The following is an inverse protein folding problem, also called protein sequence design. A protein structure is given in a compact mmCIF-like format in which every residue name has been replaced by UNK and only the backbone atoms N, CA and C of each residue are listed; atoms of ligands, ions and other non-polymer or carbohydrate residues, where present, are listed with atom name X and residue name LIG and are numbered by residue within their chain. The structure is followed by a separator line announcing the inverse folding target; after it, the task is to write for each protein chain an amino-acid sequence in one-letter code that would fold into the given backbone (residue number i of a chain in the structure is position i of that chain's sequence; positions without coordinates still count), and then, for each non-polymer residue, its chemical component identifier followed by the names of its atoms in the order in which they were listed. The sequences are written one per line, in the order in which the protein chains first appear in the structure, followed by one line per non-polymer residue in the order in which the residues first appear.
data_IF_649019505835
#
_entry.id   IF_649019505835
#
_cell.length_a   1.000
_cell.length_b   1.000
_cell.length_c   1.000
_cell.angle_alpha   90.00
_cell.angle_beta   90.00
_cell.angle_gamma   90.00
#
_symmetry.space_group_name_H-M   'P 1'
#
loop_
_entity.id
_entity.type
_entity.pdbx_description
1 polymer ?
#
# COMPACT_ATOMS: atom_id res chain seq x y z
N UNK A 1 -26.02 -18.38 2.40
CA UNK A 1 -24.26 -18.11 3.03
C UNK A 1 -23.09 -19.05 1.55
N UNK A 2 -22.33 -17.85 1.48
CA UNK A 2 -21.84 -18.22 0.11
C UNK A 2 -20.52 -19.63 0.53
N UNK A 3 -20.44 -20.55 -0.09
CA UNK A 3 -19.23 -21.71 0.09
C UNK A 3 -18.15 -20.96 -0.01
N UNK A 4 -16.98 -21.10 0.85
CA UNK A 4 -15.73 -20.82 0.39
C UNK A 4 -15.02 -21.58 -0.63
N UNK A 5 -15.31 -22.47 -0.65
CA UNK A 5 -13.92 -23.98 -0.99
C UNK A 5 -14.64 -23.22 -2.64
N UNK A 6 -15.79 -22.43 -3.36
CA UNK A 6 -16.05 -22.34 -4.31
C UNK A 6 -14.65 -21.56 -5.33
N UNK A 7 -14.11 -20.80 -4.04
CA UNK A 7 -12.93 -19.61 -4.39
C UNK A 7 -11.70 -20.26 -4.20
N UNK A 8 -10.51 -19.73 -5.86
CA UNK A 8 -9.39 -19.90 -5.67
C UNK A 8 -8.72 -18.61 -5.75
N UNK A 9 -7.96 -18.58 -4.41
CA UNK A 9 -7.00 -17.14 -4.28
C UNK A 9 -5.78 -17.34 -4.43
N UNK A 10 -4.91 -16.55 -5.78
CA UNK A 10 -3.37 -16.52 -5.57
C UNK A 10 -2.77 -16.41 -4.17
N UNK A 11 -1.18 -17.21 -3.87
CA UNK A 11 -0.61 -16.96 -3.24
C UNK A 11 -0.64 -15.38 -2.48
N UNK A 12 -0.31 -15.15 -1.55
CA UNK A 12 -0.33 -13.69 -0.76
C UNK A 12 1.44 -13.55 -1.60
N UNK A 13 2.11 -14.40 -1.63
CA UNK A 13 3.53 -14.10 -2.04
C UNK A 13 3.65 -13.84 -3.70
N UNK A 14 2.81 -14.34 -4.47
CA UNK A 14 2.69 -14.24 -6.17
C UNK A 14 3.23 -12.88 -6.24
N UNK A 15 4.74 -12.84 -6.87
CA UNK A 15 5.20 -11.59 -7.45
C UNK A 15 6.23 -11.07 -6.56
N UNK A 16 6.53 -11.80 -5.34
CA UNK A 16 7.48 -11.42 -4.17
C UNK A 16 8.12 -12.80 -4.02
N UNK A 17 7.91 -13.77 -4.63
CA UNK A 17 8.94 -14.98 -4.44
C UNK A 17 10.27 -14.69 -5.02
N UNK A 18 11.25 -15.37 -3.83
CA UNK A 18 12.82 -14.51 -4.98
C UNK A 18 13.39 -13.27 -4.89
N UNK A 19 12.53 -12.54 -4.18
CA UNK A 19 13.17 -11.07 -4.36
C UNK A 19 14.39 -10.98 -3.42
N UNK A 20 15.07 -10.08 -3.26
CA UNK A 20 16.19 -9.77 -2.71
C UNK A 20 15.37 -9.14 -1.38
N UNK A 21 16.27 -9.37 -0.15
CA UNK A 21 16.10 -9.21 1.38
C UNK A 21 16.08 -7.77 0.84
N UNK A 22 15.18 -7.34 2.43
CA UNK A 22 15.55 -5.68 2.34
C UNK A 22 16.56 -5.42 3.06
N UNK A 23 16.98 -4.03 3.02
CA UNK A 23 17.70 -3.27 2.96
C UNK A 23 18.68 -3.74 4.64
N UNK A 24 19.40 -3.59 5.40
CA UNK A 24 19.70 -3.51 6.51
C UNK A 24 20.37 -2.37 7.02
N UNK A 25 20.18 -1.27 6.58
CA UNK A 25 20.34 0.52 6.72
C UNK A 25 19.03 0.94 7.63
N UNK A 26 19.53 1.51 8.92
CA UNK A 26 18.22 1.69 9.65
C UNK A 26 18.28 3.42 9.77
N UNK A 27 16.82 3.97 9.48
CA UNK A 27 16.65 5.34 9.95
C UNK A 27 17.68 5.95 11.56
N UNK A 28 17.84 7.04 11.39
CA UNK A 28 18.25 7.93 12.52
C UNK A 28 17.91 7.47 13.83
N UNK A 29 16.44 7.07 14.07
CA UNK A 29 16.20 6.40 15.56
C UNK A 29 16.39 4.95 15.99
N UNK A 30 16.78 4.46 14.71
CA UNK A 30 16.79 2.91 14.87
C UNK A 30 15.99 2.27 14.68
N UNK A 31 14.73 2.61 14.29
CA UNK A 31 13.34 1.95 14.68
C UNK A 31 12.84 1.32 13.73
N UNK A 32 13.42 1.73 12.09
CA UNK A 32 13.12 1.10 10.93
C UNK A 32 14.35 0.78 9.90
N UNK A 33 13.35 0.57 9.13
CA UNK A 33 14.50 0.63 8.04
C UNK A 33 14.67 1.97 7.32
N UNK A 34 15.68 2.44 6.48
CA UNK A 34 15.14 3.61 5.41
C UNK A 34 14.57 3.31 4.71
N UNK A 35 13.73 4.06 4.72
CA UNK A 35 12.60 4.67 3.45
C UNK A 35 13.65 5.52 2.13
N UNK A 36 13.72 5.12 1.38
CA UNK A 36 14.68 6.06 -0.15
C UNK A 36 13.02 6.93 -0.59
N UNK A 37 13.85 8.34 -0.56
CA UNK A 37 12.86 8.99 -1.19
C UNK A 37 11.92 8.93 -2.47
N UNK A 38 10.62 9.08 -2.42
CA UNK A 38 9.77 8.59 -3.61
C UNK A 38 10.21 9.64 -4.53
N UNK A 39 10.40 9.58 -5.37
CA UNK A 39 10.52 10.65 -6.83
C UNK A 39 9.68 11.78 -7.24
N UNK A 40 8.27 11.03 -6.75
CA UNK A 40 6.56 11.99 -6.50
C UNK A 40 6.16 11.72 -5.18
N UNK A 41 5.27 12.99 -4.80
CA UNK A 41 4.46 12.78 -3.86
C UNK A 41 3.12 11.12 -4.66
N UNK A 42 2.42 10.73 -3.75
CA UNK A 42 1.15 10.06 -4.14
C UNK A 42 0.50 11.01 -4.39
N UNK A 43 -0.72 10.53 -5.42
CA UNK A 43 -1.86 10.78 -5.51
C UNK A 43 -3.03 10.62 -4.58
N UNK A 44 -2.88 10.12 -3.63
CA UNK A 44 -3.69 10.23 -2.56
C UNK A 44 -3.82 10.94 -1.80
N UNK A 45 -2.63 12.01 -1.44
CA UNK A 45 -2.20 13.18 -0.87
C UNK A 45 -2.77 14.42 -1.30
N UNK A 46 -3.31 14.38 -2.84
CA UNK A 46 -4.18 15.34 -3.06
C UNK A 46 -5.77 15.12 -3.50
N UNK A 47 -5.79 13.82 -3.55
CA UNK A 47 -7.35 13.51 -4.15
C UNK A 47 -7.99 12.25 -3.26
N UNK A 48 -9.33 11.38 -3.04
CA UNK A 48 -9.64 10.38 -3.34
C UNK A 48 -10.06 9.44 -4.15
N UNK A 49 -9.92 8.49 -4.04
CA UNK A 49 -10.52 7.34 -5.03
C UNK A 49 -11.89 7.47 -5.11
N UNK A 50 -11.64 7.61 -6.84
CA UNK A 50 -13.16 7.35 -7.59
C UNK A 50 -14.02 6.17 -6.96
N UNK A 51 -15.61 6.95 -6.16
CA UNK A 51 -16.47 8.04 -6.64
C UNK A 51 -16.59 9.16 -5.56
N UNK A 52 -15.64 9.06 -4.85
CA UNK A 52 -15.35 10.27 -3.50
C UNK A 52 -14.96 11.17 -3.92
N UNK A 53 -15.48 12.31 -3.99
CA UNK A 53 -16.06 13.75 -4.55
C UNK A 53 -14.47 14.39 -3.73
N UNK A 54 -13.65 15.32 -3.91
CA UNK A 54 -12.25 15.80 -3.83
C UNK A 54 -13.17 17.36 -3.04
N UNK A 55 -14.36 17.61 -2.88
CA UNK A 55 -15.01 18.64 -2.50
C UNK A 55 -14.85 19.23 -1.03
N UNK A 56 -15.35 20.15 -0.18
CA UNK A 56 -14.84 20.66 0.53
C UNK A 56 -15.74 19.81 1.85
N UNK A 57 -16.81 19.29 1.32
CA UNK A 57 -17.61 17.64 2.46
C UNK A 57 -17.16 16.22 1.55
N UNK A 58 -16.10 16.22 0.88
CA UNK A 58 -15.07 14.84 0.12
C UNK A 58 -14.93 13.86 1.41
N UNK A 59 -16.48 13.01 0.98
CA UNK A 59 -16.23 11.73 2.06
C UNK A 59 -16.55 11.60 3.14
N UNK A 60 -17.35 12.79 3.82
CA UNK A 60 -18.43 12.96 5.27
C UNK A 60 -19.47 13.73 4.20
N UNK A 61 -20.49 13.31 5.15
CA UNK A 61 -22.22 13.37 5.52
C UNK A 61 -22.08 15.34 6.05
#
# INVERSE_FOLDING_TARGET
MADPTLYTYPSPLEGYQNLQPLPDEKAADGKSYVNPPAEKKSDAYTSFVSPITNGERGGFD
#
